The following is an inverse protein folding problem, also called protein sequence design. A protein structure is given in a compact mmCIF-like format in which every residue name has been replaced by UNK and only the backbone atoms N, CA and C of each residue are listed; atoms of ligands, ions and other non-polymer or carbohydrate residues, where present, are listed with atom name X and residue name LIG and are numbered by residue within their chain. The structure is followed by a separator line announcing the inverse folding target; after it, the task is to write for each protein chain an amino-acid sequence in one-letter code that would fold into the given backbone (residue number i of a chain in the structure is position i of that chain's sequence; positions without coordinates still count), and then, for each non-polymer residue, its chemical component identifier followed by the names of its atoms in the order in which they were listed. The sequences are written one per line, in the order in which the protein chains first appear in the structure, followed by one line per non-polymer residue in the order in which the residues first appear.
data_IF_594793627652
#
_entry.id   IF_594793627652
#
_cell.length_a   1.000
_cell.length_b   1.000
_cell.length_c   1.000
_cell.angle_alpha   90.00
_cell.angle_beta   90.00
_cell.angle_gamma   90.00
#
_symmetry.space_group_name_H-M   'P 1'
#
loop_
_entity.id
_entity.type
_entity.pdbx_description
1 polymer ?
#
# COMPACT_ATOMS: atom_id res chain seq x y z
N UNK A 1 14.99 -14.56 -10.16
CA UNK A 1 15.39 -16.10 -10.02
C UNK A 1 14.77 -16.80 -9.05
N UNK A 2 14.04 -17.28 -8.60
CA UNK A 2 13.26 -18.24 -7.28
C UNK A 2 13.73 -19.97 -8.16
N UNK A 3 14.42 -20.50 -7.99
CA UNK A 3 14.61 -21.90 -8.77
C UNK A 3 14.96 -22.85 -8.04
N UNK A 4 14.24 -22.41 -6.51
CA UNK A 4 14.33 -23.83 -5.48
C UNK A 4 12.72 -23.73 -4.55
N UNK A 5 12.02 -25.05 -4.27
CA UNK A 5 11.20 -24.68 -3.24
C UNK A 5 11.17 -24.03 -1.90
N UNK A 6 10.55 -22.72 -1.91
CA UNK A 6 10.72 -22.17 -0.42
C UNK A 6 10.67 -22.90 0.38
N UNK A 7 11.31 -23.03 1.49
CA UNK A 7 10.69 -23.53 3.01
C UNK A 7 9.71 -22.78 3.90
N UNK A 8 8.78 -23.74 4.40
CA UNK A 8 7.94 -23.23 4.97
C UNK A 8 7.88 -22.68 6.20
N UNK A 9 8.70 -23.29 6.77
CA UNK A 9 9.57 -22.24 8.71
C UNK A 9 10.06 -21.18 7.55
N UNK A 10 10.83 -20.85 7.00
CA UNK A 10 11.27 -19.31 6.22
C UNK A 10 10.16 -18.60 5.95
N UNK A 11 9.13 -19.24 4.72
CA UNK A 11 7.47 -18.04 4.98
C UNK A 11 7.09 -17.93 6.61
N UNK A 12 6.91 -18.75 7.54
CA UNK A 12 6.31 -18.22 8.57
C UNK A 12 7.21 -17.20 9.47
N UNK A 13 9.12 -17.12 9.35
CA UNK A 13 9.09 -16.24 9.70
C UNK A 13 9.25 -15.17 9.37
N UNK A 14 9.38 -14.83 8.17
CA UNK A 14 8.47 -13.34 7.44
C UNK A 14 7.38 -13.21 7.70
N UNK A 15 6.25 -13.88 8.61
CA UNK A 15 5.08 -12.85 8.67
C UNK A 15 4.99 -11.90 9.90
N UNK A 16 4.84 -11.03 9.81
CA UNK A 16 5.03 -9.72 10.83
C UNK A 16 3.58 -9.82 11.77
N UNK A 17 2.48 -9.77 11.23
CA UNK A 17 1.34 -10.30 12.56
C UNK A 17 1.43 -11.53 13.42
N UNK A 18 1.41 -11.26 14.24
CA UNK A 18 1.77 -12.43 15.67
C UNK A 18 0.39 -13.27 15.34
N UNK A 19 -0.67 -12.88 14.97
CA UNK A 19 -2.10 -12.99 15.08
C UNK A 19 -2.04 -14.46 13.81
N UNK A 20 -1.52 -13.39 12.91
CA UNK A 20 -1.71 -14.41 11.23
C UNK A 20 -0.51 -15.95 11.14
N UNK A 21 0.27 -15.33 11.80
CA UNK A 21 1.84 -16.09 12.29
C UNK A 21 1.65 -17.64 13.09
N UNK A 22 0.48 -17.31 13.79
CA UNK A 22 -0.16 -18.65 14.63
C UNK A 22 -0.84 -19.46 13.68
N UNK A 23 -1.79 -18.85 12.89
CA UNK A 23 -2.84 -19.59 12.34
C UNK A 23 -1.75 -20.60 10.81
N UNK A 24 -0.60 -19.79 10.43
CA UNK A 24 0.24 -20.04 9.61
C UNK A 24 0.42 -21.06 9.68
N UNK A 25 1.30 -21.01 11.51
CA UNK A 25 2.00 -22.70 12.24
C UNK A 25 0.79 -23.51 11.99
N UNK A 26 0.07 -23.31 12.69
CA UNK A 26 -0.99 -24.82 12.38
C UNK A 26 -1.42 -24.98 11.03
N UNK A 27 -1.00 -24.29 10.14
CA UNK A 27 -1.62 -24.81 8.81
C UNK A 27 -0.37 -25.85 8.04
N UNK A 28 0.92 -25.11 8.45
CA UNK A 28 2.32 -25.98 8.56
C UNK A 28 2.08 -27.41 9.09
N UNK A 29 1.70 -27.19 10.32
CA UNK A 29 2.04 -28.00 11.46
C UNK A 29 0.39 -29.27 10.60
N UNK A 30 -0.17 -29.11 10.39
CA UNK A 30 -1.60 -29.76 9.66
C UNK A 30 -1.11 -30.59 8.35
N UNK A 31 0.00 -29.44 7.49
CA UNK A 31 0.80 -30.30 6.25
C UNK A 31 1.32 -31.40 6.85
N UNK A 32 2.22 -31.22 7.42
CA UNK A 32 2.94 -32.20 8.00
C UNK A 32 2.61 -33.44 8.67
N UNK A 33 1.61 -33.35 9.35
CA UNK A 33 1.33 -34.19 9.69
C UNK A 33 0.27 -35.21 8.59
N UNK A 34 -0.31 -34.72 7.44
CA UNK A 34 -1.08 -35.24 6.05
C UNK A 34 -2.39 -34.76 6.36
N UNK A 35 -2.87 -34.09 7.61
CA UNK A 35 -4.41 -33.32 8.13
C UNK A 35 -4.25 -32.15 6.86
N UNK A 36 -4.45 -32.85 5.31
CA UNK A 36 -4.31 -31.71 4.65
C UNK A 36 -5.37 -30.85 4.11
N UNK A 37 -6.88 -31.32 4.87
CA UNK A 37 -8.14 -30.24 4.94
C UNK A 37 -7.91 -29.40 5.62
N UNK A 38 -7.82 -29.78 7.18
CA UNK A 38 -7.12 -28.99 8.22
C UNK A 38 -6.28 -27.59 7.69
N UNK A 39 -5.31 -28.28 6.82
CA UNK A 39 -4.08 -27.35 6.50
C UNK A 39 -4.55 -26.13 5.60
N UNK A 40 -5.71 -26.41 4.85
CA UNK A 40 -6.08 -25.73 3.73
C UNK A 40 -6.75 -24.93 4.84
N UNK A 41 -7.64 -25.11 5.40
CA UNK A 41 -9.13 -24.46 6.38
C UNK A 41 -7.64 -23.39 7.34
N UNK A 42 -6.62 -23.85 7.60
CA UNK A 42 -5.89 -22.75 9.25
C UNK A 42 -5.41 -22.05 7.94
N UNK A 43 -5.03 -21.91 6.49
CA UNK A 43 -4.03 -21.49 5.91
C UNK A 43 -5.12 -20.03 5.25
N UNK A 44 -6.64 -20.71 5.21
CA UNK A 44 -7.47 -19.75 5.20
C UNK A 44 -7.61 -18.78 6.02
N UNK A 45 -8.02 -19.15 7.47
CA UNK A 45 -8.16 -18.38 8.58
C UNK A 45 -6.97 -17.46 8.43
N UNK A 46 -5.44 -17.92 8.68
CA UNK A 46 -4.70 -17.13 8.46
C UNK A 46 -4.66 -15.92 7.40
N UNK A 47 -5.18 -15.52 6.28
CA UNK A 47 -5.43 -14.52 5.57
C UNK A 47 -6.75 -14.09 6.12
N UNK A 48 -7.78 -14.41 6.36
CA UNK A 48 -9.03 -13.99 7.11
C UNK A 48 -7.94 -12.72 7.95
N UNK A 49 -7.82 -13.45 9.13
CA UNK A 49 -6.59 -12.20 9.92
C UNK A 49 -5.86 -11.67 9.86
N UNK A 50 -4.99 -11.75 8.80
CA UNK A 50 -4.03 -11.05 8.31
C UNK A 50 -4.72 -9.63 7.90
N UNK A 51 -5.55 -9.88 6.86
CA UNK A 51 -6.44 -8.28 6.55
C UNK A 51 -7.22 -7.83 7.81
N UNK A 52 -7.58 -8.50 8.45
CA UNK A 52 -8.10 -7.47 9.62
C UNK A 52 -7.02 -6.93 10.11
N UNK A 53 -5.81 -7.38 10.97
CA UNK A 53 -4.71 -6.78 11.26
C UNK A 53 -4.33 -5.93 10.65
N UNK A 54 -4.06 -5.99 8.70
CA UNK A 54 -3.42 -4.92 8.36
C UNK A 54 -4.96 -3.87 8.24
N UNK A 55 -6.11 -4.22 7.75
CA UNK A 55 -7.13 -3.08 8.28
C UNK A 55 -6.66 -2.28 8.92
N UNK A 56 -6.63 -2.77 10.98
CA UNK A 56 -6.20 -2.51 11.52
C UNK A 56 -4.99 -1.17 11.82
N UNK A 57 -4.09 -1.71 11.30
CA UNK A 57 -2.69 -1.05 11.26
C UNK A 57 -2.80 0.18 10.04
N UNK A 58 -3.51 0.12 9.20
CA UNK A 58 -4.38 1.03 8.39
C UNK A 58 -4.79 2.31 8.82
N UNK A 59 -6.03 1.88 9.49
CA UNK A 59 -6.59 2.65 10.31
C UNK A 59 -6.06 3.31 11.11
N UNK A 60 -4.89 2.84 11.57
CA UNK A 60 -4.35 3.79 12.81
C UNK A 60 -3.23 4.27 11.81
N UNK A 61 -2.60 4.52 11.05
CA UNK A 61 -2.08 5.07 10.12
C UNK A 61 -2.88 6.09 9.48
N UNK A 62 -4.36 6.13 10.04
CA UNK A 62 -5.23 7.45 8.82
C UNK A 62 -5.80 7.20 7.94
N UNK A 63 -5.83 5.83 7.37
CA UNK A 63 -6.17 5.40 5.68
C UNK A 63 -8.24 5.18 6.28
N UNK A 64 -8.58 6.48 5.06
CA UNK A 64 -9.91 7.04 5.31
C UNK A 64 -10.70 5.64 5.04
N UNK A 65 -10.64 4.68 4.47
CA UNK A 65 -11.23 3.29 4.25
C UNK A 65 -11.28 2.24 5.03
N UNK A 66 -9.59 2.13 5.40
CA UNK A 66 -9.50 1.48 6.64
C UNK A 66 -10.20 1.91 8.11
N UNK A 67 -10.40 3.11 8.13
CA UNK A 67 -11.49 3.80 9.30
C UNK A 67 -12.79 2.79 9.38
N UNK A 68 -13.29 3.04 8.09
CA UNK A 68 -14.75 2.65 8.11
C UNK A 68 -14.83 1.04 7.93
N UNK A 69 -13.81 0.29 7.15
CA UNK A 69 -13.83 -1.28 7.20
C UNK A 69 -13.58 -1.52 8.62
N UNK A 70 -12.73 -1.06 9.54
CA UNK A 70 -12.16 -1.41 11.12
C UNK A 70 -13.42 -1.14 11.82
N UNK A 71 -14.21 0.17 11.76
CA UNK A 71 -15.18 0.56 12.48
C UNK A 71 -16.62 -0.47 12.51
N UNK A 72 -16.67 -1.00 11.07
CA UNK A 72 -17.55 -2.13 10.61
C UNK A 72 -17.39 -3.76 11.06
N UNK A 73 -15.78 -4.09 11.63
CA UNK A 73 -15.87 -4.87 11.68
C UNK A 73 -15.67 -5.19 12.95
N UNK A 74 -15.24 -3.94 14.11
CA UNK A 74 -15.52 -3.70 15.78
C UNK A 74 -16.87 -3.87 15.94
N UNK A 75 -17.87 -3.86 15.31
CA UNK A 75 -19.24 -4.26 15.61
C UNK A 75 -19.93 -5.82 15.00
N UNK A 76 -19.10 -6.62 14.68
CA UNK A 76 -19.47 -8.07 14.90
C UNK A 76 -18.90 -8.77 15.82
N UNK A 77 -20.24 -8.96 16.76
CA UNK A 77 -20.16 -9.68 18.29
C UNK A 77 -19.92 -10.99 17.67
N UNK A 78 -19.23 -11.50 19.03
CA UNK A 78 -18.80 -12.93 18.73
C UNK A 78 -19.79 -13.82 18.82
N UNK A 79 -21.72 -14.00 18.85
CA UNK A 79 -22.70 -14.54 18.57
C UNK A 79 -23.06 -14.45 16.87
N UNK A 80 -22.52 -13.40 16.77
CA UNK A 80 -23.14 -12.77 15.22
C UNK A 80 -22.25 -13.36 14.15
N UNK A 81 -22.31 -14.64 13.97
CA UNK A 81 -22.27 -15.45 12.52
C UNK A 81 -22.21 -15.06 11.31
N UNK A 82 -23.39 -14.50 11.07
CA UNK A 82 -23.53 -13.99 9.71
C UNK A 82 -23.14 -12.88 9.31
N UNK A 83 -22.74 -11.91 10.41
CA UNK A 83 -21.39 -11.16 10.26
C UNK A 83 -20.32 -11.59 9.83
N UNK A 84 -19.49 -12.51 10.65
CA UNK A 84 -18.39 -13.28 10.40
C UNK A 84 -18.49 -13.84 9.00
N UNK A 85 -19.45 -14.39 8.44
CA UNK A 85 -19.39 -15.56 7.12
C UNK A 85 -19.71 -14.19 5.80
N UNK A 86 -20.36 -13.09 6.10
CA UNK A 86 -20.00 -12.22 5.25
C UNK A 86 -19.16 -11.60 5.01
N UNK A 87 -18.20 -11.31 6.26
CA UNK A 87 -17.21 -10.76 6.44
C UNK A 87 -15.91 -11.91 5.51
N UNK A 88 -15.95 -12.96 6.00
CA UNK A 88 -15.43 -14.48 5.40
C UNK A 88 -15.15 -14.04 3.90
N UNK A 89 -16.51 -14.26 3.45
CA UNK A 89 -16.95 -14.12 2.03
C UNK A 89 -16.68 -12.90 0.56
N UNK A 90 -16.62 -11.91 1.44
CA UNK A 90 -16.34 -10.59 1.48
C UNK A 90 -14.48 -10.37 1.37
N UNK A 91 -13.45 -10.66 2.19
CA UNK A 91 -12.12 -10.58 2.90
C UNK A 91 -11.23 -10.62 1.50
N UNK A 92 -11.54 -10.98 0.53
CA UNK A 92 -10.55 -10.63 -0.92
C UNK A 92 -11.06 -9.40 -1.75
N UNK A 93 -12.28 -9.14 -1.83
CA UNK A 93 -13.00 -7.93 -2.01
C UNK A 93 -12.38 -7.35 -1.52
N UNK A 94 -12.17 -7.06 -0.01
CA UNK A 94 -11.74 -5.86 0.83
C UNK A 94 -10.39 -5.61 0.56
N UNK A 95 -9.58 -6.86 0.71
CA UNK A 95 -8.32 -6.41 0.33
C UNK A 95 -7.46 -6.54 -0.68
N UNK A 96 -8.46 -6.77 -2.35
CA UNK A 96 -8.10 -6.41 -3.54
C UNK A 96 -8.72 -4.53 -3.74
N UNK A 97 -9.64 -4.36 -3.31
CA UNK A 97 -10.87 -3.16 -4.48
C UNK A 97 -10.84 -1.96 -3.29
N UNK A 98 -10.93 -2.60 -1.85
CA UNK A 98 -10.70 -1.22 -0.66
C UNK A 98 -9.55 -0.76 -0.25
N UNK A 99 -8.76 -1.97 0.03
CA UNK A 99 -7.44 -1.76 0.68
C UNK A 99 -6.41 -1.97 0.00
N UNK A 100 -6.44 -2.31 -1.38
CA UNK A 100 -5.41 -2.56 -2.53
C UNK A 100 -4.28 -3.02 -1.68
N UNK A 101 -4.08 -4.48 -0.83
CA UNK A 101 -3.48 -5.05 -0.29
C UNK A 101 -2.65 -5.92 -1.41
N UNK A 102 -3.49 -6.73 -2.68
CA UNK A 102 -3.24 -7.57 -3.10
C UNK A 102 -3.06 -6.91 -4.89
N UNK A 103 -2.96 -7.62 -5.60
CA UNK A 103 -3.28 -7.17 -7.09
C UNK A 103 -4.27 -8.46 -7.77
N UNK A 104 -5.24 -8.29 -8.76
CA UNK A 104 -5.99 -9.04 -9.11
C UNK A 104 -5.58 -10.18 -9.46
N UNK A 105 -4.48 -10.34 -9.77
CA UNK A 105 -3.78 -12.26 -10.03
C UNK A 105 -3.61 -12.47 -8.25
N UNK A 106 -3.27 -11.92 -8.10
CA UNK A 106 -3.11 -12.28 -6.64
C UNK A 106 -4.57 -12.93 -6.10
N UNK A 107 -5.46 -11.52 -6.27
CA UNK A 107 -6.89 -11.93 -5.59
C UNK A 107 -7.35 -13.62 -6.60
N UNK A 108 -7.12 -13.58 -7.64
CA UNK A 108 -7.56 -14.86 -8.33
C UNK A 108 -7.05 -16.32 -7.94
N UNK A 109 -5.84 -15.87 -7.50
CA UNK A 109 -5.08 -17.35 -7.16
C UNK A 109 -5.47 -17.88 -5.21
N UNK A 110 -6.18 -16.44 -4.45
CA UNK A 110 -6.26 -16.53 -3.56
C UNK A 110 -7.91 -16.78 -3.38
N UNK A 111 -8.78 -16.92 -4.00
CA UNK A 111 -10.30 -17.17 -4.51
C UNK A 111 -9.93 -18.46 -4.79
N UNK A 112 -8.99 -19.62 -5.16
CA UNK A 112 -8.79 -20.64 -5.14
C UNK A 112 -8.65 -21.49 -3.83
N UNK A 113 -8.06 -20.86 -2.91
CA UNK A 113 -7.79 -21.26 -1.25
C UNK A 113 -9.22 -21.36 -0.84
N UNK A 114 -10.00 -20.52 -0.64
CA UNK A 114 -11.30 -20.02 -0.40
C UNK A 114 -12.32 -21.29 -1.33
N UNK A 115 -12.56 -21.04 -2.58
CA UNK A 115 -13.51 -22.72 -2.83
C UNK A 115 -12.91 -23.55 -2.01
N UNK A 116 -11.69 -24.18 -2.82
CA UNK A 116 -11.48 -25.61 -1.79
C UNK A 116 -11.42 -25.72 -0.10
N UNK A 117 -11.18 -24.59 0.50
CA UNK A 117 -11.47 -24.49 1.69
C UNK A 117 -12.97 -24.88 1.84
N UNK A 118 -14.19 -24.41 1.53
CA UNK A 118 -15.17 -24.11 1.43
C UNK A 118 -15.55 -25.92 1.13
N UNK A 119 -14.78 -26.99 -0.13
CA UNK A 119 -15.01 -27.98 0.20
C UNK A 119 -14.49 -28.82 1.52
N UNK A 120 -13.65 -28.48 1.99
CA UNK A 120 -12.84 -29.36 2.96
C UNK A 120 -14.07 -29.08 4.05
N UNK A 121 -14.72 -27.71 3.93
CA UNK A 121 -15.30 -27.64 5.32
C UNK A 121 -17.11 -28.02 5.38
N UNK A 122 -17.18 -28.55 3.75
CA UNK A 122 -18.30 -29.08 4.01
C UNK A 122 -18.63 -30.35 3.84
N UNK A 123 -19.10 -31.57 3.92
CA UNK A 123 -19.46 -32.78 3.77
C UNK A 123 -20.15 -32.55 2.21
N UNK A 124 -18.49 -33.43 1.45
CA UNK A 124 -18.57 -33.71 0.11
C UNK A 124 -20.01 -34.80 0.25
N UNK A 125 -21.30 -34.74 -0.82
CA UNK A 125 -21.88 -35.64 -1.16
C UNK A 125 -21.40 -36.49 -2.85
N UNK A 126 -20.50 -37.22 -2.88
CA UNK A 126 -19.97 -37.85 -3.33
C UNK A 126 -20.96 -39.43 -3.57
N UNK A 127 -20.90 -40.23 -5.14
CA UNK A 127 -21.98 -41.15 -5.10
C UNK A 127 -21.20 -42.18 -4.35
N UNK A 128 -19.78 -42.17 -3.76
CA UNK A 128 -19.19 -43.29 -3.14
C UNK A 128 -18.95 -42.82 -2.33
N UNK A 129 -19.06 -41.61 -1.45
CA UNK A 129 -19.10 -40.91 -0.14
C UNK A 129 -18.26 -40.46 0.47
N UNK A 130 -16.87 -40.63 -0.90
CA UNK A 130 -15.81 -39.94 -0.64
C UNK A 130 -15.72 -38.38 -0.77
N UNK A 131 -14.98 -38.28 0.39
CA UNK A 131 -14.29 -36.31 0.77
C UNK A 131 -13.58 -35.87 -0.38
N UNK A 132 -13.49 -34.62 -0.34
CA UNK A 132 -12.24 -34.40 -0.69
C UNK A 132 -11.20 -33.89 -0.47
N UNK A 133 -10.20 -34.62 -0.53
CA UNK A 133 -9.00 -34.47 0.02
C UNK A 133 -8.05 -33.99 -1.38
N UNK A 134 -7.94 -32.53 -0.55
CA UNK A 134 -6.29 -31.91 -1.71
C UNK A 134 -5.01 -32.48 -1.31
N UNK A 135 -4.38 -32.50 -2.69
CA UNK A 135 -3.25 -33.17 -3.07
C UNK A 135 -2.13 -32.51 -1.86
N UNK A 136 -1.02 -33.19 -1.47
CA UNK A 136 -0.04 -32.51 -0.63
C UNK A 136 0.50 -31.36 -1.70
N UNK A 137 1.09 -31.57 -2.45
CA UNK A 137 1.72 -30.33 -3.62
C UNK A 137 0.64 -29.34 -3.76
N UNK A 138 -0.77 -29.44 -3.84
CA UNK A 138 -1.44 -28.36 -3.79
C UNK A 138 -1.64 -27.58 -2.52
N UNK A 139 -1.64 -28.02 -1.59
CA UNK A 139 -1.78 -27.40 0.05
C UNK A 139 -0.52 -26.65 0.43
N UNK A 140 0.35 -27.24 -0.29
CA UNK A 140 1.80 -26.41 -0.04
C UNK A 140 1.41 -25.11 -0.88
N UNK A 141 1.28 -25.56 -2.66
CA UNK A 141 1.24 -24.00 -3.20
C UNK A 141 0.32 -23.10 -2.66
N UNK A 142 -0.29 -23.66 -1.50
CA UNK A 142 -1.56 -22.45 -0.99
C UNK A 142 -0.99 -21.81 0.30
N UNK A 143 -0.39 -22.69 1.25
CA UNK A 143 0.13 -21.96 1.65
C UNK A 143 1.37 -20.90 1.63
N UNK A 144 2.16 -21.47 0.17
CA UNK A 144 3.18 -20.76 -0.38
C UNK A 144 2.61 -19.09 -0.90
N UNK A 145 1.42 -19.65 -1.54
CA UNK A 145 0.63 -18.67 -2.11
C UNK A 145 0.42 -17.38 -0.90
N UNK A 146 -0.53 -17.58 -0.02
CA UNK A 146 -1.02 -17.02 1.12
C UNK A 146 0.30 -16.10 1.65
N UNK A 147 1.75 -16.82 2.10
CA UNK A 147 2.49 -16.27 2.27
C UNK A 147 2.85 -15.16 1.43
N UNK A 148 3.33 -15.64 0.34
CA UNK A 148 4.58 -14.69 -0.71
C UNK A 148 3.04 -13.65 -1.18
N UNK A 149 2.07 -13.32 -1.56
CA UNK A 149 1.04 -12.20 -2.16
C UNK A 149 0.16 -11.75 -0.65
N UNK A 150 0.04 -11.86 0.20
CA UNK A 150 -0.38 -11.94 1.44
C UNK A 150 0.41 -11.91 3.05
N UNK A 151 0.87 -12.39 3.69
CA UNK A 151 1.12 -12.70 4.56
C UNK A 151 2.63 -11.81 5.02
N UNK A 152 3.22 -12.31 4.10
CA UNK A 152 4.67 -11.17 4.11
C UNK A 152 4.83 -10.15 3.66
N UNK A 153 3.68 -9.59 2.81
CA UNK A 153 3.52 -8.35 2.30
C UNK A 153 3.35 -7.32 3.27
N UNK A 154 3.75 -5.93 3.52
CA UNK A 154 3.58 -4.94 4.47
C UNK A 154 2.26 -4.18 3.91
N UNK A 155 1.11 -3.55 4.42
CA UNK A 155 0.07 -3.04 3.68
C UNK A 155 0.49 -2.28 2.67
N UNK A 156 -0.55 -1.65 1.84
CA UNK A 156 0.12 -0.57 1.00
C UNK A 156 -0.56 0.54 1.83
N UNK A 157 -0.15 1.50 1.92
CA UNK A 157 0.15 2.78 2.81
C UNK A 157 -0.96 3.88 0.80
N UNK A 158 -2.21 4.17 1.81
CA UNK A 158 -2.70 5.43 1.09
C UNK A 158 -1.91 6.69 0.83
N UNK A 159 -2.89 7.66 1.06
CA UNK A 159 -3.43 9.36 1.38
C UNK A 159 -2.61 9.79 2.40
N UNK A 160 -2.53 8.79 3.50
CA UNK A 160 -2.45 9.31 4.96
C UNK A 160 -0.65 9.40 5.19
N UNK A 161 0.05 9.04 4.14
CA UNK A 161 1.32 8.43 4.24
C UNK A 161 2.25 9.74 3.73
N UNK A 162 1.60 11.17 3.21
CA UNK A 162 1.34 12.15 2.30
C UNK A 162 2.46 12.77 3.19
N UNK A 163 1.85 13.48 4.82
CA UNK A 163 2.16 14.12 5.55
C UNK A 163 3.91 13.81 6.25
N UNK A 164 4.13 12.42 6.79
CA UNK A 164 5.49 11.61 6.68
C UNK A 164 6.07 11.38 5.63
N UNK A 165 6.08 11.40 4.32
CA UNK A 165 6.79 11.99 3.03
C UNK A 165 7.31 13.29 3.35
N UNK A 166 6.35 14.02 3.24
CA UNK A 166 6.60 15.38 3.17
C UNK A 166 7.67 15.72 4.28
N UNK A 167 7.26 15.32 5.50
CA UNK A 167 8.34 15.88 6.77
C UNK A 167 9.41 15.11 6.46
N UNK A 168 9.78 14.08 6.40
CA UNK A 168 10.61 13.26 5.21
C UNK A 168 11.86 14.14 4.64
N UNK A 169 11.20 14.55 3.36
CA UNK A 169 11.75 15.16 2.56
C UNK A 169 12.53 16.55 2.60
N UNK A 170 11.68 17.41 3.66
CA UNK A 170 11.90 18.29 4.14
C UNK A 170 12.75 18.84 5.27
N UNK A 171 12.83 17.20 6.01
CA UNK A 171 13.90 17.53 7.45
C UNK A 171 15.49 17.54 6.82
N UNK A 172 16.15 17.91 7.81
CA UNK A 172 17.30 18.13 8.09
C UNK A 172 17.73 17.08 7.12
N UNK A 173 17.86 16.21 7.70
CA UNK A 173 18.54 14.49 7.63
C UNK A 173 18.39 14.23 6.24
N UNK A 174 17.09 14.29 5.40
CA UNK A 174 16.97 13.88 4.26
C UNK A 174 17.98 14.20 3.51
N UNK A 175 19.11 13.04 2.16
CA UNK A 175 20.12 13.43 1.81
C UNK A 175 19.74 14.59 0.46
N UNK A 176 20.79 15.89 0.09
CA UNK A 176 20.54 16.17 -1.36
C UNK A 176 20.87 15.50 -2.48
N UNK A 177 21.43 14.04 -2.51
CA UNK A 177 22.20 13.03 -3.62
C UNK A 177 20.86 12.46 -4.45
N UNK A 178 21.00 11.90 -5.12
CA UNK A 178 19.58 11.44 -6.03
C UNK A 178 19.60 9.60 -5.54
N UNK A 179 20.91 9.39 -5.74
CA UNK A 179 21.01 7.90 -5.18
C UNK A 179 20.50 7.60 -3.47
N UNK A 180 21.50 8.82 -2.87
CA UNK A 180 21.04 8.01 -1.76
C UNK A 180 19.71 8.67 -0.86
N UNK A 181 18.63 9.72 -1.42
CA UNK A 181 17.26 10.17 -1.99
C UNK A 181 16.75 9.07 -2.65
N UNK A 182 16.90 8.40 -3.24
CA UNK A 182 16.06 6.98 -3.77
C UNK A 182 16.27 5.46 -3.10
N UNK A 183 17.55 5.38 -2.30
CA UNK A 183 17.83 4.20 -1.41
C UNK A 183 16.79 4.74 -0.48
N UNK A 184 16.61 5.91 0.25
CA UNK A 184 15.52 6.11 1.42
C UNK A 184 14.42 6.24 1.09
N UNK A 185 13.55 7.09 -0.34
CA UNK A 185 12.40 6.82 -0.34
C UNK A 185 11.88 5.70 -1.25
N UNK A 186 12.48 4.72 -1.35
CA UNK A 186 12.43 3.09 -2.10
C UNK A 186 11.51 2.24 -0.88
N UNK A 187 12.47 2.74 0.62
CA UNK A 187 11.85 1.43 1.31
C UNK A 187 10.51 1.88 1.63
N UNK A 188 10.05 0.36 2.08
CA UNK A 188 8.46 0.12 1.75
C UNK A 188 7.75 1.03 2.38
N UNK A 189 8.35 1.63 4.20
CA UNK A 189 8.01 2.24 4.98
C UNK A 189 7.19 3.74 4.01
N UNK A 190 8.16 4.41 3.21
CA UNK A 190 7.61 5.14 2.66
C UNK A 190 7.14 5.26 1.11
N UNK A 191 7.59 5.18 -0.11
CA UNK A 191 7.25 5.16 -1.22
C UNK A 191 7.22 3.41 -2.30
N UNK A 192 8.12 2.29 -1.53
CA UNK A 192 8.58 1.42 -1.71
C UNK A 192 7.04 0.73 -1.33
N UNK A 193 5.94 1.01 -1.38
CA UNK A 193 4.68 -0.08 -1.23
C UNK A 193 3.76 0.95 -1.00
N UNK A 194 3.08 2.02 -1.76
CA UNK A 194 1.74 2.63 -2.50
C UNK A 194 0.95 2.94 -2.99
N UNK A 195 -0.10 3.15 -2.93
CA UNK A 195 -1.07 3.35 -4.21
C UNK A 195 -0.48 4.45 -5.02
N UNK A 196 -0.81 4.31 -6.93
CA UNK A 196 -0.07 5.10 -7.56
C UNK A 196 -0.60 6.56 -7.08
N UNK A 197 -1.77 6.92 -6.27
CA UNK A 197 -2.36 7.91 -5.96
C UNK A 197 -1.04 9.03 -5.09
N UNK A 198 -0.69 8.04 -4.35
CA UNK A 198 0.31 8.95 -3.34
C UNK A 198 1.67 9.67 -4.33
N UNK A 199 2.15 8.67 -5.22
CA UNK A 199 2.95 9.48 -6.50
C UNK A 199 2.67 10.48 -6.56
N UNK A 200 1.22 10.57 -7.71
CA UNK A 200 0.96 11.97 -7.70
C UNK A 200 0.91 12.92 -6.90
N UNK A 201 0.29 12.63 -5.68
CA UNK A 201 -0.13 13.82 -4.60
C UNK A 201 1.38 14.15 -4.04
N UNK A 202 2.16 13.73 -3.52
CA UNK A 202 3.51 13.63 -3.35
C UNK A 202 4.06 14.87 -4.49
N UNK A 203 4.01 14.07 -5.68
CA UNK A 203 4.51 15.15 -6.90
C UNK A 203 3.58 16.42 -7.22
N UNK A 204 2.41 16.85 -6.70
CA UNK A 204 1.81 17.95 -6.69
C UNK A 204 2.08 18.91 -5.38
N UNK A 205 2.47 18.35 -4.30
CA UNK A 205 2.59 18.87 -3.05
C UNK A 205 3.98 19.41 -3.51
N UNK A 206 4.97 18.66 -3.67
CA UNK A 206 6.71 19.19 -4.08
C UNK A 206 6.65 20.38 -5.35
N UNK A 207 5.68 20.10 -5.83
CA UNK A 207 5.45 20.89 -7.14
C UNK A 207 5.04 22.40 -6.46
N UNK A 208 3.82 21.98 -5.51
CA UNK A 208 3.29 23.74 -4.87
C UNK A 208 4.36 24.52 -3.78
N UNK A 209 5.18 23.07 -2.88
CA UNK A 209 6.43 23.83 -2.61
C UNK A 209 7.45 24.60 -3.39
N UNK A 210 7.75 24.00 -4.58
CA UNK A 210 8.56 24.94 -5.67
C UNK A 210 8.30 26.11 -5.71
N UNK A 211 6.66 26.27 -6.54
CA UNK A 211 6.53 27.06 -7.88
C UNK A 211 5.44 27.51 -6.87
N UNK A 212 4.56 27.50 -5.61
CA UNK A 212 3.92 28.42 -5.37
C UNK A 212 3.45 28.93 -3.92
N UNK A 213 4.99 28.05 -3.32
CA UNK A 213 4.65 28.23 -1.27
C UNK A 213 5.76 29.87 -1.71
N UNK A 214 5.23 30.55 -0.44
CA UNK A 214 5.60 31.97 -0.81
C UNK A 214 6.82 32.54 0.07
N UNK A 215 6.59 30.94 1.15
CA UNK A 215 7.55 30.66 1.81
C UNK A 215 9.64 30.62 1.67
N UNK A 216 10.22 31.15 2.22
CA UNK A 216 11.41 30.77 1.58
C UNK A 216 11.87 29.74 1.42
N UNK A 217 12.84 29.77 0.05
CA UNK A 217 13.26 28.12 -0.19
C UNK A 217 14.64 28.44 0.19
N UNK A 218 15.21 27.46 0.93
CA UNK A 218 16.57 27.63 1.01
C UNK A 218 17.74 26.52 -0.26
N UNK A 219 18.70 27.04 -0.37
CA UNK A 219 19.46 26.26 -1.89
C UNK A 219 19.14 24.30 -1.52
N UNK A 220 19.67 24.28 -0.14
CA UNK A 220 19.85 22.93 0.22
C UNK A 220 18.20 21.94 0.48
N UNK A 221 17.28 22.97 0.28
CA UNK A 221 15.57 22.05 0.56
C UNK A 221 15.28 22.15 -1.55
N UNK A 222 15.47 23.09 -1.93
CA UNK A 222 15.33 22.73 -3.35
C UNK A 222 15.95 21.93 -3.72
N UNK A 223 17.33 21.51 -3.82
CA UNK A 223 18.19 20.19 -4.02
C UNK A 223 17.38 19.07 -3.52
N UNK A 224 16.84 18.93 -2.11
CA UNK A 224 16.10 17.73 -1.38
C UNK A 224 15.16 17.50 -2.64
N UNK A 225 14.29 18.47 -2.33
CA UNK A 225 12.85 18.44 -3.37
C UNK A 225 13.12 17.76 -4.41
N UNK A 226 14.38 18.60 -5.90
CA UNK A 226 15.06 18.02 -6.66
C UNK A 226 15.10 16.13 -6.78
N UNK A 227 16.16 15.92 -5.94
CA UNK A 227 16.55 14.39 -5.60
C UNK A 227 15.02 13.61 -5.51
N UNK A 228 14.13 13.74 -4.89
CA UNK A 228 13.38 13.56 -4.27
C UNK A 228 12.05 13.31 -5.50
N UNK A 229 11.86 14.15 -6.28
CA UNK A 229 11.27 13.98 -7.73
C UNK A 229 11.80 13.12 -8.90
N UNK A 230 13.57 13.07 -9.16
CA UNK A 230 13.96 11.90 -9.77
C UNK A 230 13.93 10.78 -9.05
N UNK A 231 13.94 10.37 -7.33
CA UNK A 231 13.50 9.11 -7.17
C UNK A 231 11.95 9.15 -7.68
N UNK A 232 11.00 9.73 -7.40
CA UNK A 232 9.41 9.12 -7.67
C UNK A 232 9.69 8.86 -9.26
N UNK A 233 10.22 9.70 -9.98
CA UNK A 233 10.13 9.06 -11.62
C UNK A 233 10.61 7.77 -11.81
N UNK A 234 11.72 7.40 -11.34
CA UNK A 234 12.39 6.14 -11.18
C UNK A 234 11.43 5.31 -10.47
N UNK A 235 10.70 5.31 -9.23
CA UNK A 235 9.94 4.67 -8.66
C UNK A 235 8.47 3.76 -9.77
N UNK A 236 8.12 5.39 -10.42
CA UNK A 236 6.53 5.27 -11.48
C UNK A 236 6.56 6.35 -12.36
N UNK A 237 7.45 6.02 -12.91
CA UNK A 237 7.81 7.08 -14.31
C UNK A 237 6.37 7.34 -14.68
N UNK A 238 5.48 6.21 -14.95
CA UNK A 238 3.88 6.90 -16.05
C UNK A 238 3.09 7.48 -14.87
N UNK A 239 3.03 7.23 -13.85
CA UNK A 239 2.14 8.55 -12.95
C UNK A 239 3.29 9.87 -12.68
N UNK A 240 4.48 9.49 -12.61
CA UNK A 240 5.04 10.93 -12.48
C UNK A 240 4.94 11.57 -13.24
N UNK A 241 4.93 11.26 -14.91
CA UNK A 241 4.48 11.84 -16.22
C UNK A 241 3.38 12.42 -16.28
N UNK A 242 2.61 11.39 -16.16
CA UNK A 242 1.00 11.74 -16.45
C UNK A 242 0.59 13.50 -15.15
N UNK A 243 1.12 13.27 -14.20
CA UNK A 243 1.00 14.30 -12.99
C UNK A 243 1.98 14.99 -13.28
N UNK A 244 2.73 15.43 -14.17
CA UNK A 244 3.31 16.26 -14.71
C UNK A 244 2.80 17.38 -15.87
N UNK A 245 2.26 16.31 -16.66
CA UNK A 245 1.46 16.69 -18.11
C UNK A 245 -0.02 17.82 -17.47
N UNK A 246 -0.15 17.25 -16.15
CA UNK A 246 -1.64 17.43 -15.96
C UNK A 246 -1.64 18.67 -14.98
N UNK A 247 -0.80 18.56 -14.39
CA UNK A 247 -0.60 19.57 -12.63
C UNK A 247 0.62 20.78 -12.95
N UNK A 248 1.32 20.46 -13.65
CA UNK A 248 2.72 21.57 -13.90
C UNK A 248 2.34 22.91 -14.17
N UNK A 249 1.23 22.88 -15.95
CA UNK A 249 1.37 24.26 -16.39
C UNK A 249 -0.08 24.72 -15.34
N UNK A 250 -0.86 24.13 -14.71
CA UNK A 250 -2.15 24.64 -14.14
C UNK A 250 -1.40 25.41 -12.63
N UNK A 251 -0.08 24.67 -12.19
CA UNK A 251 0.50 25.46 -10.80
C UNK A 251 1.36 26.42 -11.21
N UNK A 252 2.14 26.62 -12.96
CA UNK A 252 3.20 27.61 -12.87
C UNK A 252 2.09 28.90 -13.64
N UNK A 253 1.05 28.65 -14.16
CA UNK A 253 -0.11 29.43 -14.70
C UNK A 253 -0.70 30.10 -13.21
N UNK A 254 -0.42 29.87 -12.28
CA UNK A 254 -0.67 30.95 -11.33
C UNK A 254 0.39 31.59 -10.69
N UNK A 255 1.99 31.23 -11.16
CA UNK A 255 2.90 32.69 -11.04
C UNK A 255 2.73 34.00 -11.51
N UNK A 256 2.53 33.97 -12.89
CA UNK A 256 2.12 35.74 -13.39
C UNK A 256 1.69 36.29 -12.82
N UNK A 257 0.74 36.47 -11.72
CA UNK A 257 0.50 37.49 -11.05
C UNK A 257 1.50 38.31 -10.12
N UNK A 258 3.02 38.59 -10.35
CA UNK A 258 3.56 39.67 -10.41
C UNK A 258 3.40 40.98 -10.80
N UNK A 259 2.97 42.04 -9.89
CA UNK A 259 2.75 42.67 -10.71
C UNK A 259 3.59 43.26 -11.97
N UNK A 260 3.74 44.18 -12.57
CA UNK A 260 4.97 44.34 -13.97
C UNK A 260 5.60 45.62 -13.15
N UNK A 261 6.70 45.31 -12.95
CA UNK A 261 8.01 45.88 -12.80
C UNK A 261 8.06 47.14 -13.77
N UNK A 262 7.19 47.14 -14.70
CA UNK A 262 7.13 48.32 -15.57
C UNK A 262 6.82 49.41 -15.37
N UNK A 263 5.64 49.45 -14.63
CA UNK A 263 4.87 50.76 -13.52
C UNK A 263 5.85 51.94 -12.74
N UNK A 264 6.65 50.71 -12.30
CA UNK A 264 7.51 51.77 -11.26
C UNK A 264 8.85 53.04 -12.28
N UNK A 265 8.65 52.58 -13.22
CA UNK A 265 9.96 53.36 -14.18
C UNK A 265 9.29 54.87 -15.05
N UNK A 266 7.87 54.46 -15.11
CA UNK A 266 7.38 56.10 -16.02
C UNK A 266 6.95 56.72 -14.76
N UNK A 267 7.03 57.03 -13.49
CA UNK A 267 6.50 57.94 -13.09
C UNK A 267 8.10 58.95 -11.95
N UNK A 268 8.97 58.45 -12.92
CA UNK A 268 10.40 59.24 -12.67
C UNK A 268 10.99 60.21 -13.04
N UNK A 269 10.16 61.06 -14.28
CA UNK A 269 10.86 61.96 -14.93
C UNK A 269 9.86 62.97 -15.39
N UNK A 270 10.05 64.70 -15.48
CA UNK A 270 9.13 65.40 -15.69
C UNK A 270 8.30 66.41 -14.23
N UNK A 271 8.63 67.52 -13.84
CA UNK A 271 9.48 68.24 -14.70
C UNK A 271 10.00 70.04 -12.94
N UNK A 272 10.47 70.74 -13.40
CA UNK A 272 10.85 71.68 -12.32
C UNK A 272 10.17 72.41 -12.55
N UNK A 273 10.03 73.45 -11.30
CA UNK A 273 10.22 74.57 -11.36
C UNK A 273 9.19 76.01 -12.07
N UNK A 274 8.37 76.43 -10.82
CA UNK A 274 7.52 77.63 -11.02
C UNK A 274 7.25 78.20 -9.42
N UNK A 275 8.32 79.17 -9.04
CA UNK A 275 8.24 80.08 -8.36
C UNK A 275 9.59 81.05 -7.84
#
# INVERSE_FOLDING_TARGET
MYNQLTDLDELLSKVKSRFSKEYLREAITSYRSGAYRAAVTSTWISICVDVIEKTRELALGGDAEAIKIEKRLGNITPNDFKSMLDFENDVLRIAYEDLGLISLIEKTHLERIKEDRNICAHPTFSLDGAQFIPPPEMVRSYIFQASAYLLNQPPIKGKSILGSIYSLITSESFPEESEKAFIVLKADQYLGRVKDSVYRNVTIILFKRLFKDTAPLSFSLMRKITSALSSIERLNSTEYVTTCREKLTDILGRCEQVPDMRSCLSSGAMEQGSS
#
